data_IF_728084026006
#
_entry.id   IF_728084026006
#
_cell.length_a   1.000
_cell.length_b   1.000
_cell.length_c   1.000
_cell.angle_alpha   90.00
_cell.angle_beta   90.00
_cell.angle_gamma   90.00
#
_symmetry.space_group_name_H-M   'P 1'
#
loop_
_entity.id
_entity.type
_entity.pdbx_description
1 polymer ?
#
# COMPACT_ATOMS: atom_id res chain seq x y z
N UNK A 1 13.27 9.25 -0.34
CA UNK A 1 13.68 9.31 -1.38
C UNK A 1 12.40 9.43 -2.42
N UNK A 2 11.36 8.44 -2.66
CA UNK A 2 10.53 7.49 -3.16
C UNK A 2 8.78 8.34 -2.20
N UNK A 3 9.14 8.82 -1.14
CA UNK A 3 7.82 9.50 -0.40
C UNK A 3 7.94 11.26 -0.94
N UNK A 4 9.01 11.77 -0.99
CA UNK A 4 9.40 13.10 -1.80
C UNK A 4 9.14 13.14 -2.93
N UNK A 5 9.88 12.02 -3.56
CA UNK A 5 9.59 12.43 -5.51
C UNK A 5 8.07 11.92 -5.25
N UNK A 6 7.43 11.14 -4.60
CA UNK A 6 5.70 11.15 -4.76
C UNK A 6 5.13 12.57 -4.57
N UNK A 7 5.13 12.90 -3.75
CA UNK A 7 5.03 14.41 -2.47
C UNK A 7 5.21 15.76 -3.69
N UNK A 8 6.27 15.79 -4.56
CA UNK A 8 6.68 16.77 -5.66
C UNK A 8 5.99 15.87 -7.27
N UNK A 9 4.93 14.96 -7.18
CA UNK A 9 4.39 14.39 -8.20
C UNK A 9 3.18 14.86 -7.91
N UNK A 10 2.64 15.04 -6.50
CA UNK A 10 1.28 15.02 -6.05
C UNK A 10 0.93 16.49 -5.91
N UNK A 11 1.76 17.40 -5.82
CA UNK A 11 2.32 18.94 -5.77
C UNK A 11 2.04 19.21 -7.57
N UNK A 12 2.83 18.81 -8.35
CA UNK A 12 2.67 19.12 -9.88
C UNK A 12 1.68 18.67 -10.35
N UNK A 13 0.41 17.79 -9.60
CA UNK A 13 -0.38 17.25 -10.37
C UNK A 13 -1.89 17.43 -9.67
N UNK A 14 -1.94 18.50 -8.89
CA UNK A 14 -3.02 19.12 -8.06
C UNK A 14 -3.50 17.79 -7.17
N UNK A 15 -2.73 16.83 -6.42
CA UNK A 15 -3.22 15.96 -5.65
C UNK A 15 -4.31 14.67 -6.50
N UNK A 16 -3.98 14.88 -7.75
CA UNK A 16 -4.77 13.44 -8.76
C UNK A 16 -3.88 12.51 -8.04
N UNK A 17 -4.16 11.25 -7.68
CA UNK A 17 -3.22 10.18 -6.87
C UNK A 17 -2.70 9.45 -8.39
N UNK A 18 -4.02 9.37 -8.97
CA UNK A 18 -3.64 8.03 -9.78
C UNK A 18 -2.53 8.63 -10.96
N UNK A 19 -2.81 9.83 -11.47
CA UNK A 19 -1.87 10.32 -12.21
C UNK A 19 -0.38 10.54 -11.55
N UNK A 20 -0.13 11.03 -10.32
CA UNK A 20 1.05 10.85 -9.87
C UNK A 20 1.43 9.64 -9.68
N UNK A 21 0.57 8.65 -9.18
CA UNK A 21 1.41 7.02 -9.62
C UNK A 21 1.78 6.54 -10.39
N UNK A 22 1.38 6.71 -11.76
CA UNK A 22 1.87 6.23 -12.96
C UNK A 22 2.89 7.36 -13.23
N UNK A 23 3.11 8.65 -13.49
CA UNK A 23 4.14 9.22 -13.01
C UNK A 23 5.34 9.35 -12.63
N UNK A 24 4.99 8.31 -10.76
CA UNK A 24 6.23 7.94 -10.21
C UNK A 24 6.57 6.70 -10.71
N UNK A 25 5.77 5.66 -11.29
CA UNK A 25 6.29 4.42 -11.44
C UNK A 25 7.11 4.49 -12.56
N UNK A 26 6.90 5.55 -13.56
CA UNK A 26 7.49 5.54 -14.87
C UNK A 26 9.03 6.29 -14.43
N UNK A 27 8.95 6.96 -13.84
CA UNK A 27 10.55 7.85 -12.94
C UNK A 27 10.78 6.42 -12.77
N UNK A 28 10.61 5.96 -11.56
CA UNK A 28 11.27 4.72 -11.07
C UNK A 28 11.36 4.05 -11.91
N UNK A 29 10.90 3.42 -12.62
CA UNK A 29 11.43 2.41 -13.61
C UNK A 29 12.62 2.51 -14.62
N UNK A 30 12.66 3.96 -15.23
CA UNK A 30 13.23 4.63 -15.94
C UNK A 30 14.78 5.29 -14.70
N UNK A 31 14.83 5.40 -13.56
CA UNK A 31 16.04 6.03 -12.86
C UNK A 31 17.42 4.69 -12.47
N UNK A 32 18.12 4.81 -12.90
CA UNK A 32 19.03 3.38 -13.21
C UNK A 32 19.31 3.23 -11.32
N UNK A 33 19.26 3.99 -10.33
CA UNK A 33 19.16 3.56 -8.93
C UNK A 33 18.23 3.25 -8.27
N UNK A 34 16.64 4.11 -9.01
CA UNK A 34 15.61 3.55 -8.23
C UNK A 34 15.30 2.58 -8.44
N UNK A 35 15.39 1.59 -10.00
CA UNK A 35 14.89 0.75 -10.78
C UNK A 35 15.68 -0.79 -10.51
N UNK A 36 16.52 -0.36 -9.12
CA UNK A 36 17.24 -1.86 -8.18
C UNK A 36 16.66 -1.99 -6.96
N UNK A 37 15.91 -1.15 -6.50
CA UNK A 37 15.07 -0.97 -5.33
C UNK A 37 13.90 -2.54 -5.23
N UNK A 38 13.81 -2.97 -4.76
CA UNK A 38 12.86 -4.38 -4.46
C UNK A 38 11.66 -3.87 -3.59
N UNK A 39 11.66 -2.08 -3.41
CA UNK A 39 10.12 -1.84 -2.99
C UNK A 39 9.91 -1.64 -3.51
N UNK A 40 8.24 -2.06 -2.73
CA UNK A 40 6.70 -1.63 -3.21
C UNK A 40 6.28 -0.27 -2.25
N UNK A 41 5.34 0.08 -2.60
CA UNK A 41 4.76 1.61 -2.57
C UNK A 41 3.15 1.54 -2.21
N UNK A 42 2.54 1.62 -1.43
CA UNK A 42 1.43 1.84 -1.31
C UNK A 42 0.83 3.16 -0.87
N UNK A 43 -0.10 3.45 -1.69
CA UNK A 43 -0.67 4.91 -1.49
C UNK A 43 -1.85 4.95 -1.72
N UNK A 44 -2.83 5.92 -1.20
CA UNK A 44 -4.20 5.62 -0.58
C UNK A 44 -4.72 7.53 -0.49
N UNK A 45 -5.51 7.68 -0.98
CA UNK A 45 -6.50 8.76 -0.58
C UNK A 45 -8.04 8.22 -0.01
N UNK A 46 -9.14 9.35 -0.44
CA UNK A 46 -10.59 8.45 0.45
C UNK A 46 -11.01 7.96 -0.81
N UNK A 47 -10.90 7.94 -2.16
CA UNK A 47 -11.14 7.50 -3.09
C UNK A 47 -10.50 6.13 -3.74
N UNK A 48 -9.64 6.20 -3.66
CA UNK A 48 -8.23 5.54 -4.45
C UNK A 48 -7.47 4.85 -3.80
N UNK A 49 -6.68 3.70 -4.12
CA UNK A 49 -5.72 2.75 -3.42
C UNK A 49 -4.44 2.80 -4.59
N UNK A 50 -3.69 2.61 -4.58
CA UNK A 50 -2.40 2.39 -5.59
C UNK A 50 -1.36 1.25 -4.60
N UNK A 51 -1.17 -0.20 -5.31
CA UNK A 51 0.38 -0.29 -5.42
C UNK A 51 1.01 0.25 -6.63
N UNK A 52 2.58 0.94 -6.57
CA UNK A 52 3.22 1.32 -7.08
C UNK A 52 4.60 0.66 -6.92
N UNK A 53 5.37 -0.51 -8.23
CA UNK A 53 6.79 -0.64 -8.24
C UNK A 53 7.85 -0.05 -8.90
N UNK A 54 9.23 -0.92 -9.14
CA UNK A 54 10.00 -0.22 -9.72
C UNK A 54 10.01 -0.50 -11.31
N UNK A 55 9.37 -1.84 -11.41
CA UNK A 55 9.15 -2.19 -12.44
C UNK A 55 8.12 -1.30 -13.04
N UNK A 56 7.30 -0.47 -12.59
CA UNK A 56 6.72 0.60 -13.55
C UNK A 56 5.13 0.11 -13.05
N UNK A 57 4.57 -0.97 -12.25
CA UNK A 57 3.50 -1.00 -12.09
C UNK A 57 2.38 -0.16 -11.35
N UNK A 58 1.55 -0.11 -11.70
CA UNK A 58 0.74 0.64 -11.00
C UNK A 58 -0.87 -0.01 -11.02
N UNK A 59 -1.20 -0.74 -9.82
CA UNK A 59 -2.16 -1.98 -9.29
C UNK A 59 -3.37 -1.29 -8.48
N UNK A 60 -4.60 -0.85 -9.04
CA UNK A 60 -5.81 -1.08 -8.36
C UNK A 60 -6.36 -2.08 -7.51
N UNK A 61 -6.72 -1.80 -6.34
CA UNK A 61 -7.00 -3.29 -5.47
C UNK A 61 -9.11 -3.43 -6.45
N UNK A 62 -8.88 -5.09 -6.47
CA UNK A 62 -10.54 -4.56 -6.84
C UNK A 62 -11.52 -4.25 -5.51
N UNK A 63 -11.25 -4.46 -4.31
CA UNK A 63 -11.83 -4.66 -3.09
C UNK A 63 -11.44 -3.57 -2.10
N UNK A 64 -10.38 -2.66 -2.46
CA UNK A 64 -10.29 -1.55 -1.60
C UNK A 64 -8.90 -2.05 -0.38
N UNK A 65 -8.71 -3.19 -0.30
CA UNK A 65 -7.95 -4.10 0.30
C UNK A 65 -6.59 -4.36 0.04
N UNK A 66 -5.17 -3.69 0.56
CA UNK A 66 -4.08 -4.42 0.06
C UNK A 66 -3.27 -4.43 1.54
N UNK A 67 -2.17 -5.47 0.81
CA UNK A 67 -0.90 -5.59 1.91
C UNK A 67 0.53 -5.90 1.07
N UNK A 68 1.78 -5.09 1.56
CA UNK A 68 2.97 -5.51 1.19
C UNK A 68 3.79 -5.87 2.16
N UNK A 69 4.63 -6.34 1.95
CA UNK A 69 5.74 -7.04 2.81
C UNK A 69 5.73 -8.13 3.47
N UNK A 70 6.45 -8.51 4.46
CA UNK A 70 6.38 -10.21 4.60
C UNK A 70 5.41 -10.41 5.12
N UNK A 71 4.77 -9.69 5.80
CA UNK A 71 2.92 -10.07 6.50
C UNK A 71 2.38 -9.74 5.51
N UNK A 72 2.20 -8.97 4.02
CA UNK A 72 1.44 -8.32 3.61
C UNK A 72 0.20 -9.34 3.13
N UNK A 73 0.34 -10.36 2.62
CA UNK A 73 -0.51 -11.12 2.40
C UNK A 73 -0.93 -11.88 2.91
N UNK A 74 -1.08 -11.99 4.35
CA UNK A 74 -1.77 -12.69 5.37
C UNK A 74 -2.68 -11.71 6.09
N UNK A 75 -1.88 -10.81 6.02
CA UNK A 75 -2.94 -9.02 6.89
C UNK A 75 -4.42 -9.37 5.48
N UNK A 76 -3.71 -9.25 4.51
CA UNK A 76 -4.55 -8.88 2.77
C UNK A 76 -5.76 -9.75 3.18
N UNK A 77 -5.51 -11.11 3.16
CA UNK A 77 -6.51 -12.25 3.26
C UNK A 77 -7.32 -12.00 4.40
N UNK A 78 -6.79 -12.09 5.73
CA UNK A 78 -7.79 -11.95 6.80
C UNK A 78 -8.50 -10.41 6.81
N UNK A 79 -7.63 -9.15 6.00
CA UNK A 79 -8.84 -7.79 5.97
C UNK A 79 -9.76 -8.09 4.76
N UNK A 80 -9.43 -9.01 4.04
CA UNK A 80 -10.55 -9.56 3.05
C UNK A 80 -11.56 -10.30 3.39
N UNK A 81 -11.24 -11.30 4.11
CA UNK A 81 -12.72 -12.20 4.97
C UNK A 81 -13.11 -11.08 5.88
N UNK A 82 -12.90 -10.76 6.54
CA UNK A 82 -13.62 -9.74 7.58
C UNK A 82 -13.80 -8.62 7.33
N UNK A 83 -13.95 -8.02 5.51
CA UNK A 83 -14.52 -6.96 5.08
C UNK A 83 -15.44 -7.60 4.72
N UNK A 84 -15.86 -8.66 4.10
CA UNK A 84 -16.56 -9.77 4.01
C UNK A 84 -17.44 -10.03 4.75
N UNK A 85 -17.42 -10.52 5.38
CA UNK A 85 -18.22 -11.19 6.69
C UNK A 85 -18.55 -10.44 7.80
N UNK A 86 -17.97 -9.03 8.20
CA UNK A 86 -18.00 -8.53 9.64
C UNK A 86 -18.93 -7.32 9.45
N UNK A 87 -19.27 -7.10 10.66
CA UNK A 87 -19.30 -5.16 10.38
C UNK A 87 -18.48 -4.17 11.00
N UNK A 88 -17.25 -5.11 11.27
CA UNK A 88 -16.17 -4.17 11.55
C UNK A 88 -15.57 -2.95 10.77
N UNK A 89 -15.66 -1.67 11.66
CA UNK A 89 -15.02 -0.74 10.63
C UNK A 89 -13.63 -0.74 10.40
N UNK A 90 -13.25 0.22 9.04
CA UNK A 90 -11.89 -0.42 8.64
C UNK A 90 -10.56 -0.06 9.25
N UNK A 91 -10.36 0.39 10.67
CA UNK A 91 -9.26 0.56 11.62
C UNK A 91 -9.82 -0.63 12.27
N UNK A 92 -10.84 -1.22 12.46
CA UNK A 92 -10.82 -2.78 13.60
C UNK A 92 -9.64 -3.90 12.66
N UNK A 93 -10.97 -3.94 11.09
CA UNK A 93 -10.12 -5.02 10.14
C UNK A 93 -8.87 -4.79 9.96
N UNK A 94 -8.55 -3.57 10.09
CA UNK A 94 -7.12 -3.40 10.12
C UNK A 94 -5.49 -4.19 11.37
N UNK A 95 -6.59 -3.62 11.93
CA UNK A 95 -5.91 -4.23 13.73
C UNK A 95 -6.51 -5.70 13.56
N UNK A 96 -7.17 -6.24 13.73
CA UNK A 96 -7.20 -7.80 13.68
C UNK A 96 -6.34 -8.86 12.37
N UNK A 97 -6.96 -7.86 11.20
CA UNK A 97 -6.19 -8.61 10.40
C UNK A 97 -4.21 -8.88 10.30
N UNK A 98 -3.58 -7.29 11.26
CA UNK A 98 -2.30 -7.77 11.45
C UNK A 98 -2.13 -8.53 12.58
N UNK A 99 -3.12 -8.68 13.65
CA UNK A 99 -3.18 -9.33 14.85
C UNK A 99 -3.26 -10.94 13.99
N UNK A 100 -3.40 -10.95 12.75
CA UNK A 100 -2.97 -12.55 12.38
C UNK A 100 -2.09 -12.45 11.91
N UNK A 101 -2.04 -11.66 10.79
CA UNK A 101 -0.11 -11.62 10.59
C UNK A 101 0.98 -11.63 11.25
N UNK A 102 0.81 -11.05 12.29
CA UNK A 102 1.89 -11.48 13.41
C UNK A 102 2.19 -12.62 13.85
N UNK A 103 1.39 -13.74 13.97
CA UNK A 103 1.07 -14.75 14.40
C UNK A 103 1.94 -16.19 13.58
N UNK A 104 1.42 -15.40 12.19
CA UNK A 104 2.03 -16.74 11.09
C UNK A 104 3.14 -16.14 10.47
N UNK A 105 3.74 -14.43 10.45
CA UNK A 105 4.88 -14.34 9.28
C UNK A 105 5.85 -14.34 10.88
N UNK A 106 6.95 -14.69 10.84
CA UNK A 106 7.77 -14.47 11.55
C UNK A 106 8.90 -13.12 11.74
N UNK A 107 8.47 -12.69 10.67
CA UNK A 107 8.66 -11.31 9.98
C UNK A 107 8.05 -9.97 10.53
N UNK A 108 6.77 -10.85 10.85
CA UNK A 108 5.61 -8.99 11.27
C UNK A 108 5.57 -9.65 12.60
N UNK A 109 5.43 -8.04 13.64
CA UNK A 109 5.63 -8.29 14.97
C UNK A 109 4.39 -7.77 15.80
N UNK A 110 4.04 -7.53 17.09
CA UNK A 110 2.98 -6.66 17.64
C UNK A 110 2.94 -5.69 17.91
N UNK A 111 3.87 -4.37 17.19
CA UNK A 111 3.93 -3.18 17.29
C UNK A 111 3.26 -3.30 15.97
N UNK A 112 2.24 -2.35 15.93
CA UNK A 112 1.08 -1.93 14.77
C UNK A 112 0.96 -0.56 14.98
N UNK A 113 1.42 0.59 13.93
CA UNK A 113 0.67 1.52 13.58
C UNK A 113 0.01 1.92 12.68
N UNK A 114 -1.06 2.63 13.40
CA UNK A 114 -2.73 2.57 12.59
C UNK A 114 -2.59 4.23 12.32
N UNK A 115 -2.61 4.35 10.78
CA UNK A 115 -3.06 6.06 10.79
C UNK A 115 -4.24 5.86 10.07
N UNK A 116 -5.01 6.88 9.89
CA UNK A 116 -6.26 6.84 9.22
C UNK A 116 -6.75 8.32 8.50
N UNK A 117 -7.60 8.56 7.40
CA UNK A 117 -7.81 10.00 6.76
C UNK A 117 -8.66 10.47 7.40
#
# INVERSE_FOLDING_TARGET
>A
ALFSRFEEKLEKYNGNLARSAVELAKDWRTDKLLRRLEAVLLVVDKDQSFLVSGTGDVVEPDEGVMGIGSGGMFAQSAALALARHSNLEARQIVEEAMKIAQQVCIYTNSNVTIEEL
#
